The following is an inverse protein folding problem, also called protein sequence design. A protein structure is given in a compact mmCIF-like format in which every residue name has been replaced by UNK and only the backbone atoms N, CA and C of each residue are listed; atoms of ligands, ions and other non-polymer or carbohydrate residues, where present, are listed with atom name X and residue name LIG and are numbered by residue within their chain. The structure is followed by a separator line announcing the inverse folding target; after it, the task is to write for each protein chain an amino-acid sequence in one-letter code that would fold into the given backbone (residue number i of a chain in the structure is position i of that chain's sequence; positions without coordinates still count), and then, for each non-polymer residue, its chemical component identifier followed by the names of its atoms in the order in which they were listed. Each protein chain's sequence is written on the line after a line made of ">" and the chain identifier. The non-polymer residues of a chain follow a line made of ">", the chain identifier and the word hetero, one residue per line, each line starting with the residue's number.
data_IF_270985847542
#
_entry.id   IF_270985847542
#
_cell.length_a   1.000
_cell.length_b   1.000
_cell.length_c   1.000
_cell.angle_alpha   90.00
_cell.angle_beta   90.00
_cell.angle_gamma   90.00
#
_symmetry.space_group_name_H-M   'P 1'
#
loop_
_entity.id
_entity.type
_entity.pdbx_description
1 polymer ?
#
# COMPACT_ATOMS: atom_id res chain seq x y z
N UNK A 1 -35.15 -9.25 12.04
CA UNK A 1 -34.27 -9.81 10.60
C UNK A 1 -32.95 -9.11 10.52
N UNK A 2 -32.10 -10.25 11.36
CA UNK A 2 -30.17 -9.53 11.09
C UNK A 2 -29.92 -9.10 9.50
N UNK A 3 -29.31 -7.82 9.56
CA UNK A 3 -29.45 -7.60 7.40
C UNK A 3 -28.45 -8.68 6.99
N UNK A 4 -27.87 -9.40 7.51
CA UNK A 4 -26.62 -10.57 6.64
C UNK A 4 -27.33 -11.80 6.81
N UNK A 5 -27.02 -12.29 5.65
CA UNK A 5 -27.28 -13.13 4.92
C UNK A 5 -26.17 -13.85 4.13
N UNK A 6 -25.47 -14.06 5.10
CA UNK A 6 -24.14 -14.75 4.76
C UNK A 6 -23.48 -16.40 4.56
N UNK A 7 -23.00 -16.68 3.51
CA UNK A 7 -21.84 -18.31 3.68
C UNK A 7 -20.95 -17.87 3.88
N UNK A 8 -20.33 -18.66 5.04
CA UNK A 8 -19.16 -18.66 5.89
C UNK A 8 -18.12 -19.20 5.05
N UNK A 9 -18.31 -19.89 4.60
CA UNK A 9 -17.74 -20.61 3.23
C UNK A 9 -17.30 -19.77 1.87
N UNK A 10 -18.21 -19.13 1.51
CA UNK A 10 -18.06 -18.08 0.50
C UNK A 10 -17.36 -17.31 0.84
N UNK A 11 -17.67 -16.31 1.59
CA UNK A 11 -16.92 -15.28 2.16
C UNK A 11 -15.39 -15.62 2.55
N UNK A 12 -14.88 -17.14 2.95
CA UNK A 12 -13.62 -17.48 3.19
C UNK A 12 -12.99 -17.47 1.24
N UNK A 13 -13.68 -17.92 0.43
CA UNK A 13 -13.51 -18.00 -1.00
C UNK A 13 -12.95 -16.44 -1.06
N UNK A 14 -13.70 -15.62 -1.13
CA UNK A 14 -13.31 -14.52 -1.53
C UNK A 14 -12.57 -13.29 -0.69
N UNK A 15 -12.31 -14.03 0.33
CA UNK A 15 -10.90 -13.40 1.77
C UNK A 15 -9.80 -14.25 0.61
N UNK A 16 -9.56 -15.77 0.34
CA UNK A 16 -8.49 -16.45 0.45
C UNK A 16 -8.22 -15.58 -1.37
N UNK A 17 -9.27 -15.44 -2.31
CA UNK A 17 -8.79 -15.00 -3.37
C UNK A 17 -8.11 -13.36 -3.65
N UNK A 18 -8.59 -12.51 -2.35
CA UNK A 18 -8.52 -10.99 -2.43
C UNK A 18 -6.74 -11.27 -1.28
N UNK A 19 -6.70 -12.11 -0.65
CA UNK A 19 -5.77 -12.49 0.33
C UNK A 19 -4.16 -12.55 -1.00
N UNK A 20 -4.59 -13.33 -1.60
CA UNK A 20 -3.76 -13.72 -2.76
C UNK A 20 -3.15 -12.24 -3.51
N UNK A 21 -4.34 -11.77 -3.86
CA UNK A 21 -4.08 -10.87 -4.88
C UNK A 21 -3.46 -9.50 -4.13
N UNK A 22 -3.48 -9.40 -3.02
CA UNK A 22 -3.05 -8.43 -1.98
C UNK A 22 -1.55 -9.09 -1.56
N UNK A 23 -1.16 -10.08 -1.40
CA UNK A 23 0.12 -10.86 -1.37
C UNK A 23 0.90 -10.51 -2.72
N UNK A 24 0.31 -10.65 -4.12
CA UNK A 24 0.99 -9.84 -5.28
C UNK A 24 1.62 -8.12 -5.09
N UNK A 25 0.59 -7.63 -4.70
CA UNK A 25 0.84 -6.34 -4.64
C UNK A 25 1.73 -5.89 -3.63
N UNK A 26 1.95 -6.37 -2.67
CA UNK A 26 3.21 -6.77 -1.24
C UNK A 26 4.14 -6.98 -1.96
N UNK A 27 4.60 -8.23 -2.64
CA UNK A 27 5.36 -8.90 -3.34
C UNK A 27 6.24 -6.98 -4.63
N UNK A 28 5.03 -6.97 -5.11
CA UNK A 28 5.42 -5.93 -6.17
C UNK A 28 5.98 -4.14 -5.73
N UNK A 29 5.42 -4.70 -4.46
CA UNK A 29 5.91 -3.36 -3.48
C UNK A 29 7.45 -3.38 -3.15
N UNK A 30 8.00 -4.57 -2.26
CA UNK A 30 9.21 -5.00 -2.21
C UNK A 30 9.96 -4.93 -3.63
N UNK A 31 9.32 -5.67 -4.78
CA UNK A 31 10.34 -5.39 -5.45
C UNK A 31 11.12 -3.98 -6.29
N UNK A 32 9.91 -3.08 -6.47
CA UNK A 32 10.04 -1.70 -6.51
C UNK A 32 11.11 -0.98 -5.65
N UNK A 33 11.13 -1.07 -4.62
CA UNK A 33 11.62 -0.49 -3.15
C UNK A 33 13.56 -1.04 -3.91
N UNK A 34 13.48 -2.02 -4.47
CA UNK A 34 14.47 -2.79 -4.86
C UNK A 34 14.93 -2.10 -6.21
N UNK A 35 14.10 -2.28 -7.02
CA UNK A 35 14.40 -2.04 -8.55
C UNK A 35 14.83 -0.42 -9.27
N UNK A 36 14.02 0.43 -7.85
CA UNK A 36 14.36 1.64 -8.72
C UNK A 36 15.38 2.51 -8.39
N UNK A 37 16.07 2.37 -7.16
CA UNK A 37 17.38 2.51 -6.37
C UNK A 37 18.23 1.72 -7.91
N UNK A 38 18.06 0.88 -8.24
CA UNK A 38 18.82 0.27 -8.86
C UNK A 38 19.01 0.57 -10.05
N UNK A 39 17.75 0.93 -10.93
CA UNK A 39 17.37 1.43 -12.25
C UNK A 39 17.74 2.94 -12.12
N UNK A 40 17.73 3.50 -10.90
CA UNK A 40 18.19 5.15 -10.91
C UNK A 40 19.83 5.17 -10.82
N UNK A 41 20.59 4.43 -9.91
CA UNK A 41 22.20 4.46 -9.99
C UNK A 41 22.31 3.99 -11.78
N UNK A 42 22.20 2.85 -12.33
CA UNK A 42 22.06 2.62 -13.88
C UNK A 42 21.30 3.48 -14.62
N UNK A 43 20.94 4.56 -14.83
CA UNK A 43 20.40 4.96 -15.76
C UNK A 43 21.48 6.74 -16.48
N UNK A 44 22.83 6.50 -15.88
CA UNK A 44 23.44 7.32 -16.48
C UNK A 44 23.29 8.66 -16.23
N UNK A 45 24.19 9.75 -16.40
CA UNK A 45 24.08 11.14 -16.52
C UNK A 45 24.28 12.16 -17.38
N UNK A 46 23.64 13.44 -17.99
CA UNK A 46 23.65 13.79 -18.88
C UNK A 46 24.45 15.10 -18.74
N UNK A 47 25.76 15.08 -19.23
CA UNK A 47 26.72 15.97 -19.13
C UNK A 47 27.15 16.91 -20.77
N UNK A 48 26.93 17.86 -20.66
CA UNK A 48 27.61 18.56 -22.79
C UNK A 48 28.89 18.08 -22.49
N UNK A 49 29.09 16.98 -23.58
CA UNK A 49 30.13 17.06 -23.57
C UNK A 49 30.58 14.92 -23.38
N UNK A 50 29.95 14.51 -23.40
CA UNK A 50 29.60 13.31 -23.02
C UNK A 50 30.56 12.04 -22.01
N UNK A 51 31.15 13.04 -21.37
CA UNK A 51 32.17 12.31 -19.77
C UNK A 51 30.96 12.40 -18.99
N UNK A 52 31.03 10.96 -18.20
CA UNK A 52 30.33 10.86 -16.91
C UNK A 52 30.92 11.56 -15.98
N UNK A 53 30.46 12.64 -15.39
CA UNK A 53 30.71 13.11 -13.64
C UNK A 53 30.51 12.08 -12.52
N UNK A 54 31.22 11.56 -11.82
CA UNK A 54 31.32 10.92 -10.59
C UNK A 54 30.28 11.69 -9.46
N UNK A 55 29.50 11.30 -9.08
CA UNK A 55 28.06 11.43 -8.34
C UNK A 55 27.08 12.79 -8.41
N UNK A 56 27.25 12.71 -9.80
CA UNK A 56 25.66 13.47 -9.95
C UNK A 56 24.49 12.86 -10.36
N UNK A 57 23.31 13.00 -10.21
CA UNK A 57 22.13 12.00 -10.27
C UNK A 57 21.77 12.89 -11.42
N UNK A 58 21.41 11.73 -12.58
CA UNK A 58 21.06 12.18 -14.02
C UNK A 58 19.24 12.18 -13.97
N UNK A 59 19.01 13.29 -15.73
CA UNK A 59 17.26 13.03 -15.33
C UNK A 59 16.64 12.18 -14.82
N UNK A 60 16.58 10.90 -15.34
CA UNK A 60 16.13 9.34 -15.57
C UNK A 60 15.86 8.80 -13.62
N UNK A 61 17.30 9.17 -13.09
CA UNK A 61 16.75 9.34 -11.64
C UNK A 61 16.54 9.86 -10.81
N UNK A 62 16.12 11.51 -10.91
CA UNK A 62 15.88 12.18 -10.84
C UNK A 62 13.91 12.30 -10.96
N UNK A 63 13.69 12.08 -12.00
CA UNK A 63 12.47 11.69 -12.27
C UNK A 63 11.60 10.15 -12.01
N UNK A 64 12.90 9.04 -11.12
CA UNK A 64 11.89 7.93 -10.81
C UNK A 64 12.49 8.23 -8.72
N UNK A 65 12.62 9.26 -8.95
CA UNK A 65 13.00 9.90 -7.48
C UNK A 65 11.40 10.71 -7.00
N UNK A 66 11.15 11.90 -8.02
CA UNK A 66 9.53 12.69 -8.02
C UNK A 66 8.69 11.23 -8.16
N UNK A 67 8.86 10.39 -9.04
CA UNK A 67 7.49 9.21 -8.92
C UNK A 67 7.47 8.85 -8.02
N UNK A 68 8.45 8.08 -6.96
CA UNK A 68 8.00 7.49 -5.62
C UNK A 68 7.56 8.45 -4.83
N UNK A 69 8.44 9.56 -4.60
CA UNK A 69 7.84 10.69 -3.97
C UNK A 69 6.16 10.84 -4.31
N UNK A 70 5.71 11.05 -5.40
CA UNK A 70 4.58 10.99 -5.93
C UNK A 70 3.38 10.13 -5.34
N UNK A 71 4.05 8.51 -5.61
CA UNK A 71 3.17 7.87 -5.44
C UNK A 71 3.41 6.97 -3.91
N UNK A 72 4.00 6.83 -3.45
CA UNK A 72 4.41 6.36 -2.32
C UNK A 72 3.09 6.52 -1.25
N UNK A 73 2.91 7.58 -0.86
CA UNK A 73 1.16 7.37 -0.37
C UNK A 73 -0.21 6.75 -0.56
N UNK A 74 -0.14 6.74 -1.55
CA UNK A 74 -1.07 6.31 -2.49
C UNK A 74 -0.78 4.72 -2.80
N UNK A 75 0.05 4.34 -2.84
CA UNK A 75 0.62 2.71 -2.68
C UNK A 75 0.28 1.87 -1.35
N UNK A 76 0.65 3.14 -0.30
CA UNK A 76 0.41 2.47 1.38
C UNK A 76 -1.17 2.54 1.47
N UNK A 77 -1.62 3.59 1.15
CA UNK A 77 -3.09 3.78 1.10
C UNK A 77 -4.02 2.63 0.52
N UNK A 78 -3.58 2.63 -0.60
CA UNK A 78 -4.03 0.86 -1.13
C UNK A 78 -4.24 -0.15 -0.39
N UNK A 79 -2.48 -0.39 -0.31
CA UNK A 79 -2.30 -1.98 1.03
C UNK A 79 -3.02 -1.57 2.24
N UNK A 80 -2.91 -0.43 2.98
CA UNK A 80 -3.64 -0.34 4.54
C UNK A 80 -5.34 -0.79 4.39
N UNK A 81 -5.97 0.19 3.11
CA UNK A 81 -7.33 -0.18 2.40
C UNK A 81 -7.52 -1.88 2.65
N UNK A 82 -7.12 -2.51 1.64
CA UNK A 82 -7.21 -3.72 1.06
C UNK A 82 -7.06 -4.53 2.74
N UNK A 83 -5.95 -4.11 3.27
CA UNK A 83 -5.78 -4.63 4.72
C UNK A 83 -7.27 -4.75 5.59
N UNK A 84 -7.22 -3.67 6.12
CA UNK A 84 -8.51 -3.38 6.67
C UNK A 84 -9.77 -3.77 6.50
N UNK A 85 -10.10 -3.90 4.79
CA UNK A 85 -10.97 -4.95 3.94
C UNK A 85 -11.37 -6.10 4.60
N UNK A 86 -9.97 -6.82 4.58
CA UNK A 86 -9.88 -8.27 4.06
C UNK A 86 -10.23 -8.67 5.71
N UNK A 87 -9.58 -7.77 7.19
CA UNK A 87 -9.52 -8.52 8.02
C UNK A 87 -10.56 -8.12 8.86
N UNK A 88 -11.50 -6.76 8.43
CA UNK A 88 -12.93 -6.68 8.95
C UNK A 88 -13.58 -7.50 8.73
N UNK A 89 -13.82 -8.22 6.95
CA UNK A 89 -14.51 -9.23 6.75
C UNK A 89 -14.40 -10.58 7.34
N UNK A 90 -13.21 -11.06 7.73
CA UNK A 90 -12.64 -12.08 8.24
C UNK A 90 -13.24 -12.26 9.71
N UNK A 91 -13.05 -10.71 10.45
CA UNK A 91 -13.48 -10.38 11.90
C UNK A 91 -15.21 -10.45 11.99
N UNK A 92 -15.95 -9.88 11.35
CA UNK A 92 -17.18 -9.74 10.98
C UNK A 92 -18.08 -10.74 10.94
N UNK A 93 -17.12 -11.87 9.70
CA UNK A 93 -17.71 -13.07 9.60
C UNK A 93 -17.31 -14.40 10.94
N UNK A 94 -16.76 -14.16 11.63
CA UNK A 94 -15.92 -14.50 12.76
C UNK A 94 -17.18 -14.55 13.57
N UNK A 95 -17.44 -12.80 14.00
CA UNK A 95 -18.90 -12.47 14.99
C UNK A 95 -19.83 -13.04 14.43
N UNK A 96 -20.17 -12.83 13.46
CA UNK A 96 -21.39 -13.66 12.35
C UNK A 96 -21.88 -14.77 13.18
N UNK A 97 -20.74 -15.74 12.83
CA UNK A 97 -20.66 -17.55 12.90
C UNK A 97 -21.02 -17.27 14.57
N UNK A 98 -20.49 -17.16 15.69
CA UNK A 98 -20.76 -16.64 16.77
C UNK A 98 -21.76 -16.29 17.17
N UNK A 99 -22.83 -15.55 16.59
CA UNK A 99 -24.28 -15.06 17.10
C UNK A 99 -23.54 -13.80 17.81
N UNK A 100 -22.25 -12.98 17.37
CA UNK A 100 -22.49 -11.64 18.34
C UNK A 100 -22.54 -10.66 17.14
N UNK A 101 -23.76 -10.65 16.95
CA UNK A 101 -24.14 -9.72 15.77
C UNK A 101 -23.36 -8.07 15.58
N UNK A 102 -24.07 -7.91 16.85
CA UNK A 102 -22.93 -5.87 17.42
C UNK A 102 -21.61 -6.47 16.81
N UNK A 103 -20.63 -6.76 17.72
CA UNK A 103 -19.53 -6.73 16.94
C UNK A 103 -19.49 -6.88 15.74
N UNK A 104 -19.81 -8.28 14.91
CA UNK A 104 -20.04 -8.34 13.83
C UNK A 104 -20.06 -6.75 12.88
N UNK A 105 -21.51 -6.23 13.27
CA UNK A 105 -21.27 -4.87 12.64
C UNK A 105 -20.54 -4.26 13.28
N UNK A 106 -19.68 -4.05 14.16
CA UNK A 106 -18.73 -3.08 14.49
C UNK A 106 -17.66 -3.29 13.67
N UNK A 107 -17.10 -4.51 13.95
CA UNK A 107 -16.23 -4.75 12.46
C UNK A 107 -15.97 -4.36 11.20
N UNK A 108 -16.85 -4.37 10.41
CA UNK A 108 -17.20 -4.52 9.31
C UNK A 108 -17.28 -2.44 9.67
N UNK A 109 -17.62 -1.89 10.36
CA UNK A 109 -17.81 -0.31 10.38
C UNK A 109 -16.34 -0.02 10.46
N UNK A 110 -15.73 -0.41 11.65
CA UNK A 110 -13.96 -0.35 11.58
C UNK A 110 -13.40 -0.46 10.32
N UNK A 111 -13.85 -1.01 9.64
CA UNK A 111 -12.66 -1.56 8.34
C UNK A 111 -12.98 -0.33 7.32
N UNK A 112 -14.30 -0.08 7.29
CA UNK A 112 -14.96 0.97 6.54
C UNK A 112 -13.98 2.74 6.97
N UNK A 113 -13.25 2.83 8.14
CA UNK A 113 -12.38 3.69 8.24
C UNK A 113 -11.45 3.98 7.33
N UNK A 114 -11.49 5.18 7.22
CA UNK A 114 -10.82 5.86 5.97
C UNK A 114 -9.24 5.70 7.02
N UNK A 115 -7.98 5.05 6.31
CA UNK A 115 -6.83 4.39 6.56
C UNK A 115 -6.40 5.95 7.07
N UNK A 116 -5.31 5.46 8.34
CA UNK A 116 -4.40 6.78 8.77
C UNK A 116 -3.03 6.34 7.92
N UNK A 117 -2.74 6.89 6.93
CA UNK A 117 -1.12 6.64 6.49
C UNK A 117 -0.04 7.49 7.09
N UNK A 118 0.46 7.24 8.05
CA UNK A 118 1.66 7.72 8.96
C UNK A 118 2.88 8.18 7.75
N UNK A 119 2.86 8.75 7.50
CA UNK A 119 4.45 9.20 5.94
C UNK A 119 5.70 9.92 7.22
N UNK A 120 5.54 10.22 7.95
CA UNK A 120 6.51 10.58 9.36
C UNK A 120 7.93 10.24 8.64
N UNK A 121 8.91 11.00 7.65
CA UNK A 121 9.28 10.29 7.06
C UNK A 121 9.97 11.17 5.53
N UNK A 122 8.95 11.95 4.95
CA UNK A 122 8.85 12.51 3.54
C UNK A 122 8.67 14.04 3.77
N UNK A 123 8.67 14.74 4.98
CA UNK A 123 8.80 16.03 5.25
C UNK A 123 9.21 16.66 6.29
N UNK A 124 10.45 17.06 6.00
CA UNK A 124 11.46 17.91 7.67
C UNK A 124 12.63 18.34 7.11
N UNK A 125 12.34 19.51 6.00
CA UNK A 125 13.07 20.66 6.30
C UNK A 125 12.22 22.35 5.12
N UNK A 126 11.54 22.24 5.90
CA UNK A 126 10.74 23.65 5.53
C UNK A 126 11.49 24.55 6.45
N UNK A 127 11.86 26.09 5.07
CA UNK A 127 13.17 26.45 5.58
C UNK A 127 13.05 27.42 6.98
N UNK A 128 14.24 27.37 7.48
CA UNK A 128 14.45 28.11 8.32
C UNK A 128 15.06 29.59 7.89
N UNK A 129 14.83 30.74 8.31
CA UNK A 129 14.91 31.86 7.84
C UNK A 129 16.32 32.30 7.53
#
# INVERSE_FOLDING_TARGET
>A
MTAWDISPSGVKGVLTNTATAAEGLSNTGKALEKTVPSAASSAGTIEQGGVEKSGTQGPVAAALGEFFNAYQKDLMYVAERTSNSINGAAAATNYYVTGDLEMAAQAQQEALKEPKIDLSGAGGKQGAK
#
